data_IF_411313021514
#
_entry.id   IF_411313021514
#
_cell.length_a   1.000
_cell.length_b   1.000
_cell.length_c   1.000
_cell.angle_alpha   90.00
_cell.angle_beta   90.00
_cell.angle_gamma   90.00
#
_symmetry.space_group_name_H-M   'P 1'
#
loop_
_entity.id
_entity.type
_entity.pdbx_description
1 polymer ?
#
# COMPACT_ATOMS: atom_id res chain seq x y z
N UNK A 1 4.09 -18.48 -12.67
CA UNK A 1 4.16 -17.99 -11.49
C UNK A 1 2.29 -17.61 -11.31
N UNK A 2 1.80 -17.70 -10.62
CA UNK A 2 0.34 -17.28 -10.38
C UNK A 2 0.68 -15.37 -10.32
N UNK A 3 -0.63 -14.90 -10.73
CA UNK A 3 -0.87 -13.63 -11.26
C UNK A 3 -0.16 -12.81 -9.90
N UNK A 4 0.32 -11.23 -9.51
CA UNK A 4 0.01 -10.92 -8.56
C UNK A 4 -1.27 -10.22 -8.04
N UNK A 5 -1.80 -10.21 -9.25
CA UNK A 5 -3.26 -9.99 -8.34
C UNK A 5 -4.17 -10.74 -7.75
N UNK A 6 -3.71 -12.17 -8.19
CA UNK A 6 -4.27 -13.10 -7.56
C UNK A 6 -3.87 -13.23 -6.16
N UNK A 7 -2.47 -13.45 -5.92
CA UNK A 7 -1.58 -13.10 -5.07
C UNK A 7 -1.59 -11.96 -3.84
N UNK A 8 -2.18 -11.19 -4.16
CA UNK A 8 -2.48 -9.79 -3.39
C UNK A 8 -3.92 -9.85 -2.84
N UNK A 9 -4.52 -10.69 -3.44
CA UNK A 9 -6.59 -11.10 -2.97
C UNK A 9 -6.05 -12.31 -1.91
N UNK A 10 -5.28 -12.69 -2.39
CA UNK A 10 -5.20 -14.59 -1.64
C UNK A 10 -4.96 -14.39 -0.07
N UNK A 11 -6.04 -14.65 1.09
CA UNK A 11 -5.70 -14.20 2.28
C UNK A 11 -4.75 -15.33 2.98
N UNK A 12 -4.83 -16.44 2.44
CA UNK A 12 -3.70 -17.72 3.10
C UNK A 12 -1.99 -17.08 2.58
N UNK A 13 -2.13 -16.61 1.60
CA UNK A 13 -0.94 -16.08 0.62
C UNK A 13 -0.36 -15.05 1.85
N UNK A 14 -1.45 -14.00 1.65
CA UNK A 14 -0.98 -12.39 2.51
C UNK A 14 -0.78 -13.07 4.23
N UNK A 15 -1.57 -14.07 4.55
CA UNK A 15 -1.21 -14.47 6.03
C UNK A 15 0.46 -14.62 6.60
N UNK A 16 0.67 -15.96 5.28
CA UNK A 16 2.25 -16.42 5.49
C UNK A 16 3.33 -15.54 5.16
N UNK A 17 3.02 -14.32 4.33
CA UNK A 17 4.00 -13.07 4.61
C UNK A 17 3.91 -12.14 5.86
N UNK A 18 2.71 -11.82 6.30
CA UNK A 18 2.59 -11.31 7.84
C UNK A 18 3.36 -12.40 8.74
N UNK A 19 2.75 -13.54 8.93
CA UNK A 19 3.80 -14.71 10.00
C UNK A 19 5.21 -14.41 9.75
N UNK A 20 5.53 -14.40 8.27
CA UNK A 20 6.79 -14.54 7.92
C UNK A 20 7.90 -12.90 8.20
N UNK A 21 7.31 -11.98 9.40
CA UNK A 21 7.60 -11.25 9.62
C UNK A 21 7.61 -9.87 8.13
N UNK A 22 6.51 -10.01 7.84
CA UNK A 22 5.95 -9.19 6.31
C UNK A 22 7.66 -8.80 5.36
N UNK A 23 7.95 -10.44 5.18
CA UNK A 23 9.58 -10.43 4.26
C UNK A 23 8.59 -10.82 3.20
N UNK A 24 8.56 -10.05 2.20
CA UNK A 24 8.18 -9.79 0.85
C UNK A 24 9.26 -11.14 0.22
N UNK A 25 8.46 -12.38 -0.71
CA UNK A 25 9.13 -12.98 -1.45
C UNK A 25 10.03 -12.78 -2.23
N UNK A 26 11.43 -12.83 -2.46
CA UNK A 26 12.34 -12.01 -3.45
C UNK A 26 11.84 -12.43 -5.09
N UNK A 27 10.85 -13.55 -5.20
CA UNK A 27 10.57 -13.49 -6.86
C UNK A 27 9.20 -12.54 -7.45
N UNK A 28 8.81 -11.83 -6.21
CA UNK A 28 7.95 -11.11 -6.43
C UNK A 28 8.58 -9.80 -6.38
N UNK A 29 8.01 -8.78 -7.12
CA UNK A 29 7.85 -7.72 -7.57
C UNK A 29 7.52 -6.72 -6.78
N UNK A 30 7.91 -6.34 -5.76
CA UNK A 30 7.55 -5.20 -4.54
C UNK A 30 6.54 -3.73 -4.79
N UNK A 31 6.77 -3.57 -6.36
CA UNK A 31 6.52 -2.35 -6.84
C UNK A 31 5.01 -2.84 -7.49
N UNK A 32 5.01 -3.85 -8.26
CA UNK A 32 3.57 -4.46 -9.05
C UNK A 32 2.78 -5.09 -7.66
N UNK A 33 3.43 -5.53 -6.74
CA UNK A 33 2.45 -5.91 -5.25
C UNK A 33 2.08 -4.93 -4.61
N UNK A 34 2.60 -3.55 -4.35
CA UNK A 34 2.23 -2.90 -3.70
C UNK A 34 0.86 -1.97 -4.46
N UNK A 35 0.80 -2.24 -5.67
CA UNK A 35 -0.33 -1.63 -6.19
C UNK A 35 -1.31 -2.16 -6.10
N UNK A 36 -1.17 -3.92 -6.35
CA UNK A 36 -2.38 -4.61 -6.31
C UNK A 36 -2.88 -4.65 -4.92
N UNK A 37 -1.85 -4.55 -3.88
CA UNK A 37 -2.37 -4.25 -2.57
C UNK A 37 -3.40 -3.14 -2.27
N UNK A 38 -3.03 -1.66 -2.76
CA UNK A 38 -3.79 -0.59 -3.04
C UNK A 38 -5.38 -1.15 -3.18
N UNK A 39 -5.91 -1.58 -3.97
CA UNK A 39 -7.04 -2.00 -4.32
C UNK A 39 -7.96 -3.09 -3.11
N UNK A 40 -7.01 -3.09 -2.28
CA UNK A 40 -7.62 -4.26 -0.96
C UNK A 40 -8.10 -2.81 -0.22
N UNK A 41 -8.11 -1.57 -0.49
CA UNK A 41 -7.85 -0.70 0.97
C UNK A 41 -9.37 -0.02 0.76
N UNK A 42 -9.57 -0.30 -0.18
CA UNK A 42 -11.25 -0.15 -0.01
C UNK A 42 -12.28 -1.18 0.46
N UNK A 43 -11.54 -1.91 0.99
CA UNK A 43 -12.70 -3.91 1.04
C UNK A 43 -13.27 -3.31 2.45
N UNK A 44 -14.37 -3.79 2.13
CA UNK A 44 -15.23 -3.97 4.07
C UNK A 44 -14.64 -4.71 4.45
N UNK A 45 -13.70 -5.90 4.26
CA UNK A 45 -13.33 -7.42 4.86
C UNK A 45 -12.00 -6.82 5.40
N UNK A 46 -11.94 -6.44 7.16
CA UNK A 46 -11.09 -5.55 7.88
C UNK A 46 -10.02 -6.45 7.83
N UNK A 47 -9.87 -7.44 7.88
CA UNK A 47 -8.45 -8.65 8.09
C UNK A 47 -7.73 -8.57 6.35
N UNK A 48 -8.32 -8.15 5.43
CA UNK A 48 -7.71 -7.99 3.97
C UNK A 48 -7.31 -6.49 4.15
N UNK A 49 -8.60 -6.28 4.59
CA UNK A 49 -7.97 -3.91 4.51
C UNK A 49 -7.03 -3.73 5.46
N UNK A 50 -6.54 -3.98 6.50
CA UNK A 50 -6.04 -3.86 8.14
C UNK A 50 -5.41 -4.36 7.94
N UNK A 51 -5.57 -5.69 8.74
CA UNK A 51 -4.23 -6.72 9.26
C UNK A 51 -3.20 -7.45 8.62
N UNK A 52 -3.66 -7.44 7.03
CA UNK A 52 -3.22 -8.03 5.36
C UNK A 52 -2.29 -6.76 4.74
N UNK A 53 -3.77 -5.99 4.08
CA UNK A 53 -2.81 -5.42 3.03
C UNK A 53 -2.34 -4.24 3.38
N UNK A 54 -2.60 -3.35 4.23
CA UNK A 54 -2.22 -2.07 4.86
C UNK A 54 -0.91 -2.40 5.66
N UNK A 55 -0.78 -3.67 6.55
CA UNK A 55 0.57 -3.77 6.97
C UNK A 55 1.86 -4.18 6.20
N UNK A 56 1.25 -5.36 5.27
CA UNK A 56 2.05 -5.16 4.43
C UNK A 56 3.14 -4.20 3.34
N UNK A 57 1.64 -3.41 3.13
CA UNK A 57 2.28 -2.14 2.49
C UNK A 57 3.21 -1.09 3.63
N UNK A 58 2.80 -1.27 4.69
CA UNK A 58 3.00 0.02 5.50
C UNK A 58 4.59 -0.78 6.47
N UNK A 59 4.82 -2.04 6.38
CA UNK A 59 5.86 -2.91 7.47
C UNK A 59 6.92 -3.52 6.30
N UNK A 60 6.09 -4.08 5.50
CA UNK A 60 6.66 -4.53 4.35
C UNK A 60 7.40 -4.17 3.40
N UNK A 61 7.11 -3.38 2.63
CA UNK A 61 7.50 -2.58 1.69
C UNK A 61 8.38 -1.37 1.78
N UNK A 62 7.26 -0.13 2.54
CA UNK A 62 7.93 1.41 3.32
C UNK A 62 8.65 1.24 4.07
N UNK A 63 8.31 0.75 5.13
CA UNK A 63 9.44 1.02 6.08
C UNK A 63 10.84 -0.27 5.76
N UNK A 64 10.43 -1.06 5.07
CA UNK A 64 11.57 -2.09 4.50
C UNK A 64 12.63 -1.14 3.12
N UNK A 65 12.15 -0.41 2.84
CA UNK A 65 12.59 0.43 1.65
C UNK A 65 12.68 -0.65 0.39
N UNK A 66 11.63 -1.19 0.34
CA UNK A 66 11.63 -2.23 -0.85
C UNK A 66 11.07 -1.50 -2.44
N UNK A 67 11.20 0.08 -2.35
CA UNK A 67 10.85 0.35 -3.86
C UNK A 67 12.24 1.52 -3.94
N UNK A 68 12.83 1.64 -5.03
CA UNK A 68 13.53 2.51 -5.75
C UNK A 68 12.68 4.10 -5.46
N UNK A 69 13.52 5.17 -5.36
CA UNK A 69 13.44 6.68 -5.09
C UNK A 69 12.14 7.42 -6.33
N UNK A 70 12.21 6.79 -7.30
CA UNK A 70 11.34 6.68 -8.79
C UNK A 70 10.52 5.66 -8.07
N UNK A 71 10.17 4.76 -7.66
CA UNK A 71 9.29 3.85 -7.43
C UNK A 71 8.43 4.67 -6.25
N UNK A 72 9.04 5.15 -5.54
CA UNK A 72 8.24 5.73 -4.26
C UNK A 72 7.60 6.85 -4.96
N UNK A 73 8.32 7.57 -5.58
CA UNK A 73 7.46 9.25 -6.57
C UNK A 73 6.41 8.44 -6.78
N UNK A 74 6.54 8.22 -7.86
CA UNK A 74 5.28 7.21 -8.47
C UNK A 74 4.38 6.33 -7.81
N UNK A 75 4.55 5.63 -7.21
CA UNK A 75 3.88 5.09 -5.54
C UNK A 75 2.71 6.26 -5.02
N UNK A 76 3.39 7.71 -4.79
CA UNK A 76 2.85 8.90 -3.85
C UNK A 76 1.96 9.57 -5.22
N UNK A 77 2.36 9.16 -6.09
CA UNK A 77 1.39 10.24 -7.12
C UNK A 77 -0.10 9.53 -6.78
N UNK A 78 0.12 7.55 -7.42
CA UNK A 78 -0.84 7.29 -7.29
C UNK A 78 -1.46 7.23 -6.16
N UNK A 79 -0.99 7.15 -4.81
CA UNK A 79 -1.96 7.17 -3.68
C UNK A 79 -2.80 8.92 -3.04
N UNK A 80 -1.99 9.78 -4.05
CA UNK A 80 -2.63 11.04 -3.89
C UNK A 80 -3.69 11.56 -5.14
N UNK A 81 -3.96 10.33 -6.03
CA UNK A 81 -4.52 10.77 -7.22
C UNK A 81 -6.19 10.81 -6.68
N UNK A 82 -7.04 10.68 -7.87
CA UNK A 82 -8.92 10.65 -7.54
C UNK A 82 -9.08 9.62 -7.37
N UNK A 83 -8.53 8.52 -7.56
CA UNK A 83 -9.17 7.39 -7.25
C UNK A 83 -8.41 7.09 -6.18
N UNK A 84 -7.92 7.35 -5.11
CA UNK A 84 -7.34 6.99 -4.09
C UNK A 84 -7.63 8.14 -3.11
N UNK A 85 -6.54 8.98 -2.57
CA UNK A 85 -6.70 10.01 -1.58
C UNK A 85 -8.00 11.22 -1.72
N UNK A 86 -8.56 11.07 -3.05
CA UNK A 86 -9.82 12.17 -3.32
C UNK A 86 -10.79 11.29 -3.72
N UNK A 87 -10.87 9.55 -3.37
CA UNK A 87 -11.72 8.89 -4.03
C UNK A 87 -13.47 9.23 -3.46
N UNK A 88 -14.24 9.26 -4.48
CA UNK A 88 -15.76 9.55 -4.10
C UNK A 88 -15.51 10.94 -2.89
N UNK A 89 -15.16 11.84 -2.53
CA UNK A 89 -15.41 12.92 -1.54
C UNK A 89 -16.75 13.79 -1.97
N UNK A 90 -17.56 14.04 -0.96
CA UNK A 90 -18.27 14.24 -1.00
C UNK A 90 -19.83 13.53 -1.05
N UNK A 91 -19.64 11.55 -1.12
CA UNK A 91 -20.18 10.93 -1.61
C UNK A 91 -20.97 10.44 0.11
N UNK A 92 -22.01 10.26 0.75
CA UNK A 92 -22.19 9.79 1.93
C UNK A 92 -22.98 8.32 1.61
N UNK A 93 -22.80 7.66 3.31
CA UNK A 93 -23.84 6.64 3.16
C UNK A 93 -22.84 4.92 2.91
N UNK A 94 -21.78 5.27 1.99
CA UNK A 94 -20.72 3.97 1.39
C UNK A 94 -19.07 4.21 2.19
N UNK A 95 -18.72 2.65 1.70
CA UNK A 95 -17.62 2.48 2.34
C UNK A 95 -16.46 3.31 2.04
N UNK A 96 -16.63 4.06 0.75
CA UNK A 96 -15.88 5.20 -0.06
C UNK A 96 -14.71 5.61 0.95
N UNK A 97 -14.77 5.71 1.92
CA UNK A 97 -13.83 6.04 3.30
C UNK A 97 -12.72 5.41 3.46
N UNK A 98 -12.92 4.05 3.64
CA UNK A 98 -11.90 3.38 3.63
C UNK A 98 -10.92 3.65 2.85
N UNK A 99 -10.90 4.15 1.19
CA UNK A 99 -10.14 3.52 0.45
C UNK A 99 -9.32 5.54 0.77
N UNK A 100 -9.95 6.30 1.13
CA UNK A 100 -9.41 7.95 1.46
C UNK A 100 -8.55 8.10 2.80
N UNK A 101 -9.20 6.70 3.59
CA UNK A 101 -8.43 7.31 5.10
C UNK A 101 -7.32 6.16 4.91
N UNK A 102 -6.94 4.93 4.25
CA UNK A 102 -5.88 4.41 4.61
C UNK A 102 -4.90 4.71 3.55
N UNK A 103 -5.30 5.70 1.88
CA UNK A 103 -4.39 6.00 1.21
C UNK A 103 -3.73 7.08 2.41
N UNK A 104 -4.13 7.99 3.13
CA UNK A 104 -3.82 8.89 3.84
C UNK A 104 -2.95 8.41 4.67
N UNK A 105 -3.72 7.04 4.91
CA UNK A 105 -2.08 6.35 6.06
C UNK A 105 -0.58 6.04 5.40
N UNK A 106 -1.05 5.47 4.02
CA UNK A 106 -0.10 5.31 3.15
C UNK A 106 0.85 6.23 3.14
N UNK A 107 0.54 7.45 2.64
CA UNK A 107 1.06 9.09 2.76
C UNK A 107 1.79 9.16 3.90
N UNK A 108 0.76 9.40 5.23
CA UNK A 108 1.74 9.61 6.66
C UNK A 108 3.07 8.59 6.33
N UNK A 109 3.15 7.17 6.06
CA UNK A 109 4.06 5.92 6.26
C UNK A 109 5.10 6.73 5.24
N UNK A 110 4.64 7.07 4.00
CA UNK A 110 6.20 7.48 2.89
C UNK A 110 6.58 8.91 3.68
N UNK A 111 5.70 9.69 4.13
CA UNK A 111 6.48 10.88 4.70
C UNK A 111 7.28 10.43 6.06
N UNK A 112 6.67 9.74 6.86
CA UNK A 112 7.55 9.32 8.26
C UNK A 112 8.71 8.28 7.76
N UNK A 113 9.12 7.73 6.87
CA UNK A 113 10.51 6.85 6.24
C UNK A 113 11.23 7.79 5.72
N UNK A 114 10.83 9.09 4.96
CA UNK A 114 11.41 9.68 4.17
C UNK A 114 12.11 11.16 5.16
N UNK A 115 11.25 11.22 6.29
CA UNK A 115 12.03 12.25 7.54
C UNK A 115 12.59 11.63 8.29
N UNK A 116 12.95 10.19 8.38
CA UNK A 116 14.10 9.45 9.13
C UNK A 116 15.19 9.39 8.04
N UNK A 117 14.61 9.21 6.70
CA UNK A 117 15.99 8.70 6.13
C UNK A 117 15.77 9.60 4.47
N UNK A 118 16.18 10.86 4.41
CA UNK A 118 15.65 11.47 3.37
C UNK A 118 16.17 11.20 2.14
N UNK A 119 15.39 10.89 1.20
CA UNK A 119 15.33 9.90 -0.14
C UNK A 119 14.12 10.58 -1.38
N UNK A 120 13.32 11.03 -1.43
CA UNK A 120 12.54 11.79 -2.23
C UNK A 120 13.33 13.52 -2.52
N UNK A 121 13.64 13.89 -3.81
CA UNK A 121 14.00 15.41 -3.75
C UNK A 121 13.20 15.73 -3.16
N UNK A 122 13.83 17.28 -2.73
CA UNK A 122 12.85 18.92 -2.55
C UNK A 122 12.54 19.24 -4.02
N UNK A 123 10.79 19.41 -4.04
CA UNK A 123 9.98 20.07 -5.34
C UNK A 123 11.39 21.53 -5.24
N UNK A 124 11.58 21.36 -6.89
CA UNK A 124 12.06 22.67 -7.54
C UNK A 124 11.41 24.08 -7.22
#
# INVERSE_FOLDING_TARGET
MPDVKELATSKPFLRSIAENNYEIPPEIDSFVFAHALLANLASTDEELRDELSYMLLASGIIDRHRLTIEQVEAFLQVVLDKDHLFYCIGEAGTDSVFMRSFSSLIVAGIVYTDNRNPQLPAED
#
